data_IF_644119341738
#
_entry.id   IF_644119341738
#
_cell.length_a   1.000
_cell.length_b   1.000
_cell.length_c   1.000
_cell.angle_alpha   90.00
_cell.angle_beta   90.00
_cell.angle_gamma   90.00
#
_symmetry.space_group_name_H-M   'P 1'
#
loop_
_entity.id
_entity.type
_entity.pdbx_description
1 polymer ?
#
# COMPACT_ATOMS: atom_id res chain seq x y z
N UNK A 1 17.15 18.59 -12.65
CA UNK A 1 16.70 16.79 -12.68
C UNK A 1 16.03 17.00 -11.28
N UNK A 2 16.51 17.50 -10.08
CA UNK A 2 15.83 17.09 -8.81
C UNK A 2 14.42 18.02 -9.07
N UNK A 3 14.55 18.30 -9.69
CA UNK A 3 12.95 19.49 -9.78
C UNK A 3 11.94 18.25 -10.35
N UNK A 4 12.32 17.79 -11.28
CA UNK A 4 11.53 16.27 -11.60
C UNK A 4 10.58 15.81 -10.69
N UNK A 5 11.78 15.27 -9.87
CA UNK A 5 11.19 14.60 -8.98
C UNK A 5 10.19 14.72 -7.59
N UNK A 6 10.40 16.30 -7.38
CA UNK A 6 9.45 17.26 -6.54
C UNK A 6 7.94 17.03 -7.34
N UNK A 7 7.97 17.41 -9.24
CA UNK A 7 6.53 17.41 -9.33
C UNK A 7 6.14 16.11 -9.27
N UNK A 8 6.71 15.38 -8.87
CA UNK A 8 5.95 13.81 -9.30
C UNK A 8 5.03 13.81 -7.79
N UNK A 9 5.47 14.12 -6.90
CA UNK A 9 5.17 14.11 -5.44
C UNK A 9 3.77 14.64 -5.34
N UNK A 10 3.18 15.44 -6.22
CA UNK A 10 2.33 16.37 -5.86
C UNK A 10 1.34 15.20 -6.51
N UNK A 11 1.45 14.63 -7.28
CA UNK A 11 0.59 14.50 -8.26
C UNK A 11 -0.49 13.33 -8.14
N UNK A 12 -0.30 12.47 -7.08
CA UNK A 12 -1.19 12.01 -6.46
C UNK A 12 -1.54 11.77 -4.94
N UNK A 13 -2.51 12.59 -4.50
CA UNK A 13 -2.86 12.91 -2.89
C UNK A 13 -3.39 11.59 -2.91
N UNK A 14 -2.97 10.90 -1.52
CA UNK A 14 -3.80 9.74 -1.28
C UNK A 14 -3.47 8.14 -1.97
N UNK A 15 -2.48 8.55 -2.48
CA UNK A 15 -2.16 7.09 -3.79
C UNK A 15 -0.61 7.43 -3.74
N UNK A 16 0.17 6.71 -3.24
CA UNK A 16 1.65 6.76 -2.61
C UNK A 16 1.91 5.60 -2.78
N UNK A 17 2.58 5.91 -4.50
CA UNK A 17 3.04 4.96 -5.30
C UNK A 17 4.04 3.96 -5.00
N UNK A 18 5.17 4.97 -4.23
CA UNK A 18 6.44 4.32 -3.90
C UNK A 18 5.93 3.48 -2.25
N UNK A 19 5.06 4.05 -1.74
CA UNK A 19 4.99 3.08 -0.86
C UNK A 19 4.19 1.99 -0.88
N UNK A 20 3.46 1.22 -2.07
CA UNK A 20 2.91 0.35 -2.74
C UNK A 20 4.05 -0.45 -3.31
N UNK A 21 4.71 0.16 -4.20
CA UNK A 21 6.07 -0.69 -4.10
C UNK A 21 7.26 -1.18 -3.29
N UNK A 22 7.21 -0.52 -2.36
CA UNK A 22 8.18 -0.85 -1.03
C UNK A 22 7.29 -2.17 -0.61
N UNK A 23 6.08 -1.81 -0.31
CA UNK A 23 5.35 -3.38 0.36
C UNK A 23 5.58 -4.37 -0.82
N UNK A 24 5.12 -4.05 -2.10
CA UNK A 24 5.49 -5.29 -3.07
C UNK A 24 6.54 -5.91 -2.66
N UNK A 25 8.03 -4.86 -2.39
CA UNK A 25 8.82 -5.55 -2.51
C UNK A 25 9.38 -6.26 -1.36
N UNK A 26 8.69 -5.67 -0.39
CA UNK A 26 8.55 -6.41 0.97
C UNK A 26 9.30 -8.21 0.84
N UNK A 27 10.10 -8.20 1.39
CA UNK A 27 10.58 -10.46 1.50
C UNK A 27 9.32 -10.94 2.20
N UNK A 28 8.60 -10.26 3.23
CA UNK A 28 7.88 -11.43 4.13
C UNK A 28 6.61 -10.16 4.94
N UNK A 29 5.87 -10.89 5.92
CA UNK A 29 5.01 -9.87 6.61
C UNK A 29 5.74 -9.00 7.49
N UNK A 30 6.67 -9.52 8.35
CA UNK A 30 7.15 -8.72 9.13
C UNK A 30 7.69 -6.98 8.37
N UNK A 31 8.51 -7.62 7.08
CA UNK A 31 8.64 -6.24 6.60
C UNK A 31 7.47 -5.10 6.10
N UNK A 32 6.54 -5.93 5.88
CA UNK A 32 5.19 -5.13 5.01
C UNK A 32 4.99 -4.78 6.73
N UNK A 33 4.60 -4.85 7.54
CA UNK A 33 3.99 -4.14 8.83
C UNK A 33 5.42 -3.43 9.13
N UNK A 34 6.78 -3.52 9.26
CA UNK A 34 7.46 -2.35 9.48
C UNK A 34 6.96 -0.85 8.44
N UNK A 35 7.00 -1.53 7.50
CA UNK A 35 6.60 -0.16 6.08
C UNK A 35 5.60 0.44 6.45
N UNK A 36 4.62 -0.81 6.78
CA UNK A 36 3.02 0.02 7.75
C UNK A 36 3.11 1.02 8.26
N UNK A 37 3.77 0.78 9.25
CA UNK A 37 4.28 1.40 10.73
C UNK A 37 4.87 2.54 10.29
N UNK A 38 5.97 2.91 9.81
CA UNK A 38 6.96 3.93 9.35
C UNK A 38 5.86 4.70 8.63
N UNK A 39 5.14 4.45 7.99
CA UNK A 39 4.23 5.09 6.92
C UNK A 39 2.80 5.22 7.43
N UNK A 40 2.76 5.55 8.89
CA UNK A 40 0.99 5.52 9.06
C UNK A 40 0.48 6.38 8.46
N UNK A 41 0.97 7.47 8.51
CA UNK A 41 0.18 8.45 8.17
C UNK A 41 -0.61 8.25 6.69
N UNK A 42 0.21 7.31 5.80
CA UNK A 42 -0.33 7.30 4.90
C UNK A 42 -1.29 6.44 4.18
N UNK A 43 -1.20 5.50 5.26
CA UNK A 43 -2.05 4.45 5.27
C UNK A 43 -3.62 5.22 5.37
N UNK A 44 -4.46 5.42 4.47
CA UNK A 44 -5.63 6.05 4.82
C UNK A 44 -6.52 4.99 4.07
N UNK A 45 -7.82 5.44 4.08
CA UNK A 45 -9.29 4.83 3.17
C UNK A 45 -8.44 5.01 1.92
N UNK A 46 -8.42 6.21 1.45
CA UNK A 46 -8.35 6.38 -0.15
C UNK A 46 -6.92 5.39 -0.54
N UNK A 47 -6.12 5.40 0.21
CA UNK A 47 -4.74 4.46 0.19
C UNK A 47 -5.16 2.98 -0.12
N UNK A 48 -6.18 2.09 0.86
CA UNK A 48 -6.52 1.26 1.14
C UNK A 48 -7.83 1.13 -0.55
N UNK A 49 -8.38 1.83 -0.47
CA UNK A 49 -9.35 1.54 -1.88
C UNK A 49 -8.21 1.46 -2.82
N UNK A 50 -7.21 2.43 -3.22
CA UNK A 50 -6.16 2.42 -4.60
C UNK A 50 -5.32 0.51 -4.52
N UNK A 51 -5.35 0.58 -3.23
CA UNK A 51 -4.61 -0.74 -3.14
C UNK A 51 -5.58 -1.79 -4.06
N UNK A 52 -6.92 -1.48 -3.05
CA UNK A 52 -8.02 -2.60 -3.54
C UNK A 52 -7.83 -3.18 -5.27
N UNK A 53 -8.23 -1.53 -5.49
CA UNK A 53 -8.63 -1.57 -6.82
C UNK A 53 -7.19 -1.95 -8.07
N UNK A 54 -5.96 -1.87 -7.33
CA UNK A 54 -5.14 -2.18 -8.05
C UNK A 54 -4.99 -3.81 -8.24
N UNK A 55 -5.26 -4.37 -6.86
CA UNK A 55 -5.43 -5.69 -6.59
C UNK A 55 -6.14 -6.41 -7.57
N UNK A 56 -7.41 -5.70 -7.88
CA UNK A 56 -8.50 -6.70 -8.70
C UNK A 56 -7.82 -6.57 -10.20
N UNK A 57 -7.49 -5.12 -10.65
CA UNK A 57 -6.41 -4.87 -11.98
C UNK A 57 -5.68 -5.85 -12.21
N UNK A 58 -4.45 -6.18 -11.38
CA UNK A 58 -3.62 -7.02 -11.25
C UNK A 58 -3.87 -8.94 -11.67
N UNK A 59 -5.04 -9.18 -10.78
CA UNK A 59 -5.66 -10.34 -10.82
C UNK A 59 -5.65 -10.83 -11.76
N UNK A 60 -6.56 -9.53 -12.77
CA UNK A 60 -7.51 -10.13 -13.91
C UNK A 60 -6.22 -10.17 -15.46
N UNK A 61 -5.09 -9.75 -14.67
CA UNK A 61 -3.76 -9.78 -15.82
C UNK A 61 -3.20 -11.05 -15.54
N UNK A 62 -3.18 -11.89 -17.37
CA UNK A 62 -2.37 -13.06 -17.08
C UNK A 62 -1.03 -12.56 -17.02
N UNK A 63 -0.80 -14.08 -16.54
CA UNK A 63 0.89 -13.71 -16.23
C UNK A 63 1.45 -13.33 -14.85
N UNK A 64 0.55 -12.31 -14.24
CA UNK A 64 0.91 -11.96 -13.09
C UNK A 64 0.03 -12.24 -11.47
N UNK A 65 -0.41 -13.53 -11.67
CA UNK A 65 -0.73 -14.46 -10.56
C UNK A 65 0.32 -13.83 -9.16
N UNK A 66 1.75 -13.76 -9.22
CA UNK A 66 2.76 -13.56 -8.31
C UNK A 66 2.61 -12.55 -7.44
N UNK A 67 2.15 -11.64 -8.57
CA UNK A 67 2.13 -9.70 -8.16
C UNK A 67 1.01 -9.74 -7.62
N UNK A 68 0.04 -10.53 -7.98
CA UNK A 68 -1.40 -10.36 -7.20
C UNK A 68 -1.11 -10.71 -5.90
N UNK A 69 -0.59 -12.12 -5.96
CA UNK A 69 -0.59 -12.62 -4.50
C UNK A 69 0.27 -11.92 -3.70
N UNK A 70 1.11 -10.87 -4.03
CA UNK A 70 1.91 -9.86 -2.94
C UNK A 70 0.85 -9.28 -2.58
N UNK A 71 -0.07 -8.62 -3.59
CA UNK A 71 -0.56 -7.60 -3.38
C UNK A 71 -1.53 -7.89 -2.58
N UNK A 72 -1.86 -8.57 -2.60
CA UNK A 72 -3.38 -9.50 -1.47
C UNK A 72 -2.60 -9.81 -0.02
N UNK A 73 -1.56 -9.72 -0.10
CA UNK A 73 -1.05 -10.18 1.09
C UNK A 73 -0.65 -8.71 1.61
N UNK A 74 0.02 -7.80 0.81
CA UNK A 74 -0.22 -6.69 1.07
C UNK A 74 -1.07 -5.53 1.75
N UNK A 75 -2.54 -5.98 0.71
CA UNK A 75 -3.59 -5.67 1.53
C UNK A 75 -4.56 -5.94 3.18
N UNK A 76 -4.18 -7.48 2.87
CA UNK A 76 -4.66 -7.80 4.01
C UNK A 76 -3.87 -7.45 5.47
N UNK A 77 -2.58 -6.88 5.04
CA UNK A 77 -2.19 -6.21 6.32
C UNK A 77 -2.11 -4.59 6.31
N UNK A 78 -2.69 -4.56 5.21
CA UNK A 78 -3.34 -2.77 5.64
C UNK A 78 -4.44 -3.03 6.24
N UNK A 79 -5.52 -4.15 6.02
CA UNK A 79 -6.59 -4.08 6.56
C UNK A 79 -6.16 -4.26 7.80
N UNK A 80 -5.82 -5.07 8.81
CA UNK A 80 -5.11 -5.31 10.04
C UNK A 80 -4.71 -4.31 10.31
N UNK A 81 -4.10 -3.68 9.66
CA UNK A 81 -2.87 -2.41 10.11
C UNK A 81 -4.09 -1.27 10.54
N UNK A 82 -5.20 -0.92 9.96
CA UNK A 82 -6.36 0.23 10.09
C UNK A 82 -7.55 -0.45 11.05
N UNK A 83 -7.16 -1.75 11.09
CA UNK A 83 -8.50 -1.99 12.01
C UNK A 83 -7.90 -1.88 13.20
N UNK A 84 -6.70 -2.21 13.54
CA UNK A 84 -5.78 -1.76 15.20
C UNK A 84 -5.78 -0.80 15.15
N UNK A 85 -5.85 0.39 14.38
CA UNK A 85 -5.16 1.64 14.45
C UNK A 85 -6.86 2.43 15.00
N UNK A 86 -8.02 1.63 14.14
CA UNK A 86 -9.05 2.17 14.42
C UNK A 86 -9.82 1.39 15.59
N UNK A 87 -9.25 0.57 16.19
CA UNK A 87 -9.98 -0.49 17.67
C UNK A 87 -9.27 1.26 18.93
N UNK A 88 -7.85 1.77 18.36
CA UNK A 88 -7.04 2.00 19.21
C UNK A 88 -7.44 3.45 19.56
N UNK A 89 -8.50 4.07 18.37
CA UNK A 89 -8.79 5.62 18.58
C UNK A 89 -10.14 5.19 19.00
N UNK A 90 -10.81 4.26 18.89
CA UNK A 90 -12.34 4.16 19.05
C UNK A 90 -12.34 4.23 20.94
N UNK A 91 -11.51 4.12 21.42
CA UNK A 91 -11.51 4.37 22.81
C UNK A 91 -11.85 6.48 23.20
#
# INVERSE_FOLDING_TARGET
>A
QQVASTIQKISAPGANIELIEALIQAEDEEQIRAILDENAEEITDEFTQFLSNLLNQTAQQEGREATAEKLHQVYRQVLRFTMKRNLAKAD
#
